data_IF_865036917297
#
_entry.id   IF_865036917297
#
_cell.length_a   1.000
_cell.length_b   1.000
_cell.length_c   1.000
_cell.angle_alpha   90.00
_cell.angle_beta   90.00
_cell.angle_gamma   90.00
#
_symmetry.space_group_name_H-M   'P 1'
#
loop_
_entity.id
_entity.type
_entity.pdbx_description
1 polymer ?
#
# COMPACT_ATOMS: atom_id res chain seq x y z
N UNK A 1 -20.66 1.74 25.36
CA UNK A 1 -19.12 1.20 24.82
C UNK A 1 -19.24 0.39 24.27
N UNK A 2 -19.95 -0.72 23.88
CA UNK A 2 -19.84 -1.80 23.10
C UNK A 2 -19.77 -1.70 21.27
N UNK A 3 -20.55 -0.27 21.14
CA UNK A 3 -20.63 0.03 19.53
C UNK A 3 -19.82 0.47 19.02
N UNK A 4 -18.49 1.23 20.49
CA UNK A 4 -17.21 2.11 19.97
C UNK A 4 -16.19 1.04 19.74
N UNK A 5 -16.62 -0.21 20.21
CA UNK A 5 -15.35 -0.92 20.22
C UNK A 5 -15.31 -2.25 18.76
N UNK A 6 -16.94 -2.24 18.61
CA UNK A 6 -17.15 -3.02 17.09
C UNK A 6 -16.83 -1.66 15.87
N UNK A 7 -16.91 -0.40 16.43
CA UNK A 7 -16.22 0.65 15.01
C UNK A 7 -14.66 0.51 15.25
N UNK A 8 -14.15 0.43 16.07
CA UNK A 8 -12.47 0.28 15.85
C UNK A 8 -11.64 -0.88 15.56
N UNK A 9 -12.61 -2.02 15.81
CA UNK A 9 -12.31 -3.29 15.20
C UNK A 9 -12.06 -3.25 13.58
N UNK A 10 -13.49 -2.71 12.94
CA UNK A 10 -13.43 -2.44 11.70
C UNK A 10 -12.78 -1.93 10.86
N UNK A 11 -12.29 -0.62 11.47
CA UNK A 11 -10.91 0.24 11.03
C UNK A 11 -10.13 -0.31 10.92
N UNK A 12 -9.39 -1.30 11.67
CA UNK A 12 -8.07 -1.74 11.76
C UNK A 12 -7.97 -3.33 10.79
N UNK A 13 -9.14 -3.78 10.68
CA UNK A 13 -9.16 -4.66 9.27
C UNK A 13 -9.65 -4.23 8.13
N UNK A 14 -10.31 -2.54 8.05
CA UNK A 14 -9.89 -2.30 6.75
C UNK A 14 -8.37 -1.89 6.65
N UNK A 15 -8.09 -0.96 7.47
CA UNK A 15 -6.49 -0.47 7.67
C UNK A 15 -5.92 -2.03 7.04
N UNK A 16 -6.06 -3.13 7.38
CA UNK A 16 -5.01 -4.14 6.86
C UNK A 16 -5.02 -4.47 5.76
N UNK A 17 -6.53 -4.69 5.14
CA UNK A 17 -6.84 -4.72 3.91
C UNK A 17 -6.43 -3.42 2.66
N UNK A 18 -6.63 -2.34 3.54
CA UNK A 18 -5.92 -1.34 3.06
C UNK A 18 -4.20 -1.58 2.71
N UNK A 19 -3.20 -1.85 3.38
CA UNK A 19 -2.16 -2.10 3.62
C UNK A 19 -1.34 -3.17 3.04
N UNK A 20 -2.54 -4.12 2.61
CA UNK A 20 -2.75 -4.83 1.46
C UNK A 20 -1.96 -4.82 0.23
N UNK A 21 -3.59 -3.53 -0.32
CA UNK A 21 -3.85 -3.03 -1.64
C UNK A 21 -2.71 -2.35 -1.88
N UNK A 22 -2.17 -1.43 -0.90
CA UNK A 22 -0.93 -0.48 -0.69
C UNK A 22 -0.03 -0.99 -1.22
N UNK A 23 0.23 -1.98 -0.52
CA UNK A 23 1.63 -3.00 -0.88
C UNK A 23 1.82 -3.52 -2.43
N UNK A 24 0.58 -4.06 -2.70
CA UNK A 24 0.66 -4.45 -4.55
C UNK A 24 0.38 -4.00 -5.29
N UNK A 25 0.19 -2.37 -4.70
CA UNK A 25 0.10 -1.16 -5.35
C UNK A 25 1.99 -0.85 -5.80
N UNK A 26 2.58 -0.93 -5.01
CA UNK A 26 3.96 -0.36 -4.62
C UNK A 26 4.32 -1.90 -6.08
N UNK A 27 4.60 -2.70 -5.81
CA UNK A 27 5.13 -4.01 -6.59
C UNK A 27 4.95 -3.85 -7.90
N UNK A 28 3.40 -4.02 -8.21
CA UNK A 28 2.69 -3.38 -9.66
C UNK A 28 3.37 -2.22 -10.12
N UNK A 29 3.42 -1.19 -9.14
CA UNK A 29 4.51 0.05 -9.79
C UNK A 29 5.63 -0.15 -9.94
N UNK A 30 6.33 -1.20 -9.62
CA UNK A 30 7.76 -1.43 -9.31
C UNK A 30 7.84 -2.16 -10.85
N UNK A 31 7.07 -3.36 -10.64
CA UNK A 31 7.06 -4.06 -12.25
C UNK A 31 6.98 -3.57 -13.52
N UNK A 32 5.94 -2.56 -13.60
CA UNK A 32 5.61 -1.23 -14.61
C UNK A 32 6.54 -0.37 -14.84
N UNK A 33 7.35 -0.16 -13.92
CA UNK A 33 8.79 0.54 -14.11
C UNK A 33 9.89 -0.02 -15.21
N UNK A 34 9.97 -1.38 -15.15
CA UNK A 34 10.92 -2.12 -15.67
C UNK A 34 10.19 -2.09 -17.44
N UNK A 35 8.82 -2.09 -17.40
CA UNK A 35 8.66 -2.31 -18.48
C UNK A 35 9.11 -0.74 -19.54
N UNK A 36 9.16 0.14 -18.62
CA UNK A 36 9.01 1.60 -19.29
C UNK A 36 7.54 2.28 -19.71
N UNK A 37 6.20 1.22 -19.38
CA UNK A 37 5.05 1.58 -19.57
C UNK A 37 4.54 2.76 -18.73
N UNK A 38 4.47 3.68 -19.88
CA UNK A 38 3.69 5.25 -19.20
C UNK A 38 2.12 4.42 -18.80
N UNK A 39 1.57 3.44 -18.15
CA UNK A 39 0.75 3.76 -17.88
C UNK A 39 -0.08 4.97 -16.94
N UNK A 40 -0.91 5.36 -17.42
CA UNK A 40 -1.81 7.07 -16.90
C UNK A 40 -1.65 7.09 -15.36
N UNK A 41 -1.84 5.66 -14.75
CA UNK A 41 -1.87 5.53 -13.48
C UNK A 41 -0.71 5.82 -12.76
N UNK A 42 0.87 5.90 -13.15
CA UNK A 42 2.08 5.79 -12.54
C UNK A 42 2.64 6.98 -13.60
N UNK A 43 1.91 7.96 -14.28
CA UNK A 43 2.71 9.08 -14.59
C UNK A 43 3.19 10.08 -13.65
N UNK A 44 1.60 9.97 -12.49
CA UNK A 44 2.41 11.10 -11.60
C UNK A 44 3.88 10.85 -10.87
N UNK A 45 3.98 9.59 -10.94
CA UNK A 45 5.30 8.99 -10.20
C UNK A 45 6.42 9.48 -10.97
N UNK A 46 6.30 9.09 -12.78
CA UNK A 46 6.98 9.82 -13.31
C UNK A 46 7.61 11.15 -13.60
N UNK A 47 6.58 12.09 -13.07
CA UNK A 47 7.12 13.65 -13.29
C UNK A 47 8.57 14.21 -11.55
N UNK A 48 8.64 12.77 -10.85
CA UNK A 48 9.27 13.28 -9.94
C UNK A 48 10.71 12.56 -10.62
N UNK A 49 10.88 12.10 -11.37
CA UNK A 49 12.01 11.88 -12.41
C UNK A 49 12.52 10.38 -11.65
N UNK A 50 13.30 9.61 -12.43
CA UNK A 50 13.58 8.11 -12.13
C UNK A 50 13.97 7.90 -10.69
N UNK A 51 15.01 8.27 -9.89
CA UNK A 51 15.00 8.37 -8.84
C UNK A 51 13.97 8.51 -7.69
N UNK A 52 13.42 9.29 -7.67
CA UNK A 52 12.39 9.81 -6.89
C UNK A 52 11.72 8.86 -6.65
N UNK A 53 10.46 8.21 -8.27
CA UNK A 53 9.85 7.36 -8.70
C UNK A 53 10.41 5.93 -7.68
N UNK A 54 11.57 5.62 -8.18
CA UNK A 54 12.49 4.36 -7.23
C UNK A 54 12.06 4.33 -6.04
N UNK A 55 12.43 5.32 -5.18
CA UNK A 55 11.95 5.80 -3.88
C UNK A 55 10.53 5.17 -3.39
N UNK A 56 9.40 6.34 -4.06
CA UNK A 56 8.39 6.19 -3.58
C UNK A 56 7.90 4.96 -3.67
N UNK A 57 8.17 4.06 -4.81
CA UNK A 57 7.92 2.40 -5.30
C UNK A 57 8.02 1.91 -3.60
N UNK A 58 9.45 1.91 -3.22
CA UNK A 58 10.23 1.28 -2.20
C UNK A 58 8.83 1.47 -0.92
N UNK A 59 8.82 2.94 -1.12
CA UNK A 59 8.25 3.31 0.27
C UNK A 59 6.66 2.64 0.00
N UNK A 60 6.06 2.63 -1.14
CA UNK A 60 4.54 2.29 -0.74
C UNK A 60 4.65 0.76 -0.58
N UNK A 61 5.50 0.07 -0.73
CA UNK A 61 5.81 -1.30 -0.90
C UNK A 61 6.05 -1.42 0.80
N UNK A 62 6.90 -1.18 1.26
CA UNK A 62 7.67 -0.84 2.65
C UNK A 62 5.99 -0.47 3.93
N UNK A 63 5.94 0.88 3.42
CA UNK A 63 4.72 1.11 4.39
C UNK A 63 3.22 0.02 4.30
N UNK A 64 2.75 -0.15 3.52
CA UNK A 64 1.97 -1.19 2.63
C UNK A 64 2.38 -2.53 3.29
N UNK A 65 3.13 -2.96 3.10
CA UNK A 65 3.80 -4.47 3.76
C UNK A 65 3.88 -3.76 5.46
N UNK A 66 4.48 -2.93 6.19
CA UNK A 66 4.31 -3.25 7.68
C UNK A 66 2.61 -2.43 7.70
N UNK A 67 2.04 -1.77 7.27
CA UNK A 67 0.63 -2.02 7.48
C UNK A 67 0.03 -3.05 7.36
N UNK A 68 0.26 -3.76 6.84
CA UNK A 68 -0.26 -5.15 6.74
C UNK A 68 0.01 -6.19 7.91
N UNK A 69 1.24 -5.98 8.32
CA UNK A 69 2.04 -7.06 8.91
C UNK A 69 1.34 -6.33 10.44
N UNK A 70 1.06 -4.96 10.74
CA UNK A 70 0.51 -4.89 12.26
C UNK A 70 -0.80 -4.51 12.15
N UNK A 71 -1.72 -4.27 10.93
CA UNK A 71 -3.15 -4.11 11.12
C UNK A 71 -3.87 -5.46 10.50
N UNK A 72 -3.21 -6.55 9.46
CA UNK A 72 -3.68 -7.31 8.76
C UNK A 72 -3.52 -8.23 9.58
N UNK A 73 -2.78 -8.80 10.23
CA UNK A 73 -2.58 -9.96 11.32
C UNK A 73 -3.90 -10.31 12.65
N UNK A 74 -4.63 -8.87 13.07
CA UNK A 74 -6.08 -9.21 13.71
C UNK A 74 -7.03 -9.53 13.24
N UNK A 75 -6.81 -10.55 12.10
CA UNK A 75 -8.21 -11.47 11.45
C UNK A 75 -7.55 -12.67 11.75
N UNK A 76 -6.84 -13.15 12.92
CA UNK A 76 -6.73 -14.83 12.88
C UNK A 76 -6.42 -14.86 13.99
N UNK A 77 -7.93 -14.76 14.92
CA UNK A 77 -8.40 -15.28 16.42
C UNK A 77 -9.85 -14.96 16.48
#
# INVERSE_FOLDING_TARGET
MEQTTISMENIKVKLGQGGLVLAAMGIISMVLSIFNYNIRLLSWIDIWGSTAGWVIRILLILVGGVLFFLFGRDNED
#
